data_IF_601303522039
#
_entry.id   IF_601303522039
#
_cell.length_a   1.000
_cell.length_b   1.000
_cell.length_c   1.000
_cell.angle_alpha   90.00
_cell.angle_beta   90.00
_cell.angle_gamma   90.00
#
_symmetry.space_group_name_H-M   'P 1'
#
loop_
_entity.id
_entity.type
_entity.pdbx_description
1 polymer ?
#
# COMPACT_ATOMS: atom_id res chain seq x y z
N UNK A 1 3.64 -16.31 2.02
CA UNK A 1 2.51 -15.93 3.16
C UNK A 1 1.44 -15.23 2.31
N UNK A 2 0.15 -15.87 2.51
CA UNK A 2 -0.87 -15.26 1.39
C UNK A 2 -1.08 -13.70 1.70
N UNK A 3 -0.88 -12.97 1.52
CA UNK A 3 -1.05 -11.63 1.47
C UNK A 3 -2.82 -11.55 0.79
N UNK A 4 -3.59 -10.91 1.44
CA UNK A 4 -4.82 -10.70 0.99
C UNK A 4 -5.29 -9.38 -0.20
N UNK A 5 -4.12 -8.38 0.27
CA UNK A 5 -3.99 -7.07 -0.65
C UNK A 5 -3.55 -7.11 -1.99
N UNK A 6 -2.17 -7.94 -1.75
CA UNK A 6 -1.58 -7.59 -3.75
C UNK A 6 -0.88 -9.14 -3.40
N UNK A 7 -1.01 -9.01 -4.70
CA UNK A 7 -0.12 -10.14 -5.20
C UNK A 7 1.33 -10.53 -5.14
N UNK A 8 2.26 -10.97 -5.24
CA UNK A 8 3.35 -11.77 -4.57
C UNK A 8 3.95 -10.57 -3.33
N UNK A 9 3.39 -10.31 -1.93
CA UNK A 9 3.57 -9.28 -1.62
C UNK A 9 5.09 -9.08 -1.04
N UNK A 10 5.73 -10.66 -0.94
CA UNK A 10 7.12 -10.21 -0.34
C UNK A 10 7.92 -9.75 -1.18
N UNK A 11 7.84 -9.27 -2.39
CA UNK A 11 8.65 -8.16 -3.16
C UNK A 11 8.74 -6.75 -2.83
N UNK A 12 7.60 -6.70 -1.73
CA UNK A 12 7.85 -4.92 -1.35
C UNK A 12 7.64 -5.09 0.09
N UNK A 13 8.65 -6.46 0.99
CA UNK A 13 8.66 -5.83 2.46
C UNK A 13 9.44 -4.79 2.51
N UNK A 14 8.74 -4.62 3.70
CA UNK A 14 9.48 -3.31 4.13
C UNK A 14 8.98 -1.55 3.16
N UNK A 15 8.08 -2.00 1.95
CA UNK A 15 7.57 -0.57 1.08
C UNK A 15 6.36 -0.01 1.36
N UNK A 16 6.32 1.24 0.65
CA UNK A 16 4.97 1.52 0.82
C UNK A 16 4.02 0.86 -0.70
N UNK A 17 3.37 0.49 -1.05
CA UNK A 17 2.54 -0.10 -2.95
C UNK A 17 1.55 0.53 -2.57
N UNK A 18 1.06 1.30 -3.87
CA UNK A 18 -0.08 2.01 -4.55
C UNK A 18 -0.36 1.04 -5.68
N UNK A 19 -1.75 0.74 -5.46
CA UNK A 19 -2.56 -0.02 -5.93
C UNK A 19 -3.85 0.76 -6.71
N UNK A 20 -4.82 0.63 -8.17
CA UNK A 20 -5.36 1.40 -8.46
C UNK A 20 -6.75 1.59 -7.16
N UNK A 21 -7.24 0.53 -6.76
CA UNK A 21 -7.88 0.41 -5.96
C UNK A 21 -7.95 -0.58 -5.15
N UNK A 22 -9.05 -0.49 -3.77
CA UNK A 22 -9.04 -1.59 -2.77
C UNK A 22 -9.25 -2.82 -2.88
N UNK A 23 -9.99 -3.26 -4.77
CA UNK A 23 -10.09 -4.44 -5.08
C UNK A 23 -9.07 -4.64 -6.00
N UNK A 24 -7.77 -3.98 -6.59
CA UNK A 24 -6.91 -4.28 -7.16
C UNK A 24 -5.59 -4.67 -6.91
N UNK A 25 -5.04 -5.97 -7.04
CA UNK A 25 -3.96 -6.92 -5.94
C UNK A 25 -3.16 -6.53 -6.88
N UNK A 26 -2.67 -5.73 -8.43
CA UNK A 26 -1.30 -5.75 -9.18
C UNK A 26 -1.15 -4.44 -8.46
N UNK A 27 0.41 -4.20 -8.34
CA UNK A 27 0.92 -3.53 -7.62
C UNK A 27 1.38 -1.86 -8.73
N UNK A 28 0.97 -1.23 -8.80
CA UNK A 28 1.40 -0.10 -10.15
C UNK A 28 2.86 0.64 -9.47
N UNK A 29 2.99 0.86 -8.09
CA UNK A 29 4.55 1.12 -8.21
C UNK A 29 4.96 1.14 -6.79
N UNK A 30 5.93 1.29 -5.81
CA UNK A 30 6.90 1.34 -4.84
C UNK A 30 7.36 2.05 -4.42
N UNK A 31 7.92 2.12 -2.86
CA UNK A 31 8.77 2.89 -2.55
C UNK A 31 8.91 2.80 -0.76
N UNK A 32 9.93 3.70 -0.74
CA UNK A 32 9.95 4.22 1.11
C UNK A 32 9.50 5.71 1.16
N UNK A 33 9.40 6.32 0.50
CA UNK A 33 8.31 7.29 0.77
C UNK A 33 6.59 7.52 0.28
N UNK A 34 6.07 7.57 1.39
CA UNK A 34 4.28 7.67 0.52
C UNK A 34 3.84 8.51 -0.33
N UNK A 35 5.09 9.95 -0.22
CA UNK A 35 4.37 10.73 -0.74
C UNK A 35 4.46 10.36 -2.71
N UNK A 36 5.81 10.55 -2.11
CA UNK A 36 6.42 9.73 -3.82
C UNK A 36 5.90 8.55 -4.47
N UNK A 37 5.50 7.52 -3.96
CA UNK A 37 4.63 6.46 -3.78
C UNK A 37 3.30 6.75 -4.94
N UNK A 38 2.43 7.76 -3.86
CA UNK A 38 1.37 8.15 -4.17
C UNK A 38 1.24 9.33 -5.62
N UNK A 39 2.48 10.19 -5.66
CA UNK A 39 2.61 10.81 -6.70
C UNK A 39 2.69 10.46 -8.35
N UNK A 40 3.40 9.26 -7.99
CA UNK A 40 4.13 8.13 -8.89
C UNK A 40 2.98 7.59 -9.60
N UNK A 41 1.86 6.98 -8.80
CA UNK A 41 0.89 6.63 -9.30
C UNK A 41 0.32 7.29 -9.89
N UNK A 42 -0.17 8.49 -9.36
CA UNK A 42 -0.99 9.72 -9.86
C UNK A 42 -0.67 9.69 -11.70
N UNK A 43 0.87 9.97 -11.51
CA UNK A 43 1.47 10.26 -12.53
C UNK A 43 1.46 8.86 -14.12
N UNK A 44 1.18 8.28 -13.25
CA UNK A 44 0.98 6.60 -14.29
C UNK A 44 -0.89 6.79 -15.04
N UNK A 45 -1.18 7.78 -14.22
CA UNK A 45 -2.67 8.16 -14.93
C UNK A 45 -3.83 7.41 -14.05
N UNK A 46 -3.31 6.66 -12.44
CA UNK A 46 -4.34 6.41 -11.67
C UNK A 46 -4.98 7.51 -10.85
N UNK A 47 -6.02 8.22 -11.65
CA UNK A 47 -6.60 8.91 -10.50
C UNK A 47 -6.71 9.18 -8.81
N UNK A 48 -7.04 8.12 -8.34
CA UNK A 48 -7.29 7.98 -6.69
C UNK A 48 -6.40 6.42 -5.95
N UNK A 49 -5.29 6.48 -6.21
CA UNK A 49 -4.34 5.03 -6.02
C UNK A 49 -4.47 5.15 -4.23
N UNK A 50 -4.38 3.79 -4.03
CA UNK A 50 -4.52 3.22 -2.70
C UNK A 50 -3.25 2.96 -2.24
N UNK A 51 -2.78 3.81 -1.67
CA UNK A 51 -1.33 3.48 -0.70
C UNK A 51 -1.29 3.22 0.52
N UNK A 52 -0.74 1.68 0.84
CA UNK A 52 0.30 0.89 1.97
C UNK A 52 0.79 0.64 2.39
N UNK A 53 1.46 0.39 3.50
CA UNK A 53 2.65 -0.11 3.91
C UNK A 53 2.81 -2.08 3.99
N UNK A 54 3.64 -2.29 3.39
CA UNK A 54 4.39 -3.55 3.65
C UNK A 54 4.96 -4.15 4.43
N UNK A 55 4.25 -4.49 5.79
CA UNK A 55 5.39 -4.77 7.02
C UNK A 55 6.39 -5.91 6.60
N UNK A 56 7.61 -5.63 6.93
CA UNK A 56 8.81 -6.37 7.00
C UNK A 56 8.29 -7.78 7.95
N UNK A 57 8.84 -8.95 7.46
CA UNK A 57 8.42 -9.98 8.23
C UNK A 57 8.52 -10.09 9.67
N UNK A 58 8.02 -10.73 10.15
CA UNK A 58 7.70 -10.75 11.35
C UNK A 58 7.28 -9.56 12.29
N UNK A 59 6.70 -8.79 11.52
CA UNK A 59 6.43 -7.55 11.99
C UNK A 59 4.68 -6.95 11.90
N UNK A 60 4.24 -6.92 12.88
CA UNK A 60 2.64 -7.06 13.17
C UNK A 60 2.50 -4.87 13.59
N UNK A 61 1.84 -4.55 12.85
CA UNK A 61 0.92 -3.32 12.65
C UNK A 61 -0.31 -3.48 13.38
N UNK A 62 -0.34 -3.02 14.20
CA UNK A 62 -1.83 -2.73 15.13
C UNK A 62 -2.34 -1.38 14.71
N UNK A 63 -2.80 -0.29 14.09
CA UNK A 63 -3.66 0.16 13.57
C UNK A 63 -5.08 0.05 14.59
N UNK A 64 -5.02 1.18 15.65
CA UNK A 64 -5.66 1.14 16.60
C UNK A 64 -7.07 1.96 16.45
N UNK A 65 -7.91 1.97 15.64
CA UNK A 65 -9.48 2.90 15.12
C UNK A 65 -9.92 3.30 16.37
N UNK A 66 -9.21 4.62 16.72
CA UNK A 66 -10.36 5.89 17.38
C UNK A 66 -11.55 6.17 16.30
N UNK A 67 -12.55 5.85 16.93
CA UNK A 67 -13.60 6.79 16.51
C UNK A 67 -14.47 7.92 17.06
N UNK A 68 -13.14 8.34 16.37
CA UNK A 68 -13.86 10.27 16.38
C UNK A 68 -14.07 10.41 15.32
N UNK A 69 -15.25 10.18 15.14
CA UNK A 69 -15.99 11.05 14.04
C UNK A 69 -16.73 12.22 15.35
N UNK A 70 -16.30 13.32 15.21
CA UNK A 70 -16.62 14.84 15.38
C UNK A 70 -16.23 15.84 13.91
#
# INVERSE_FOLDING_TARGET
MNNVLINNAELYDGKYVATRSFIDKDVVCSGDDIVEVYNEAQRSGVKDPVVFYIPEKDTIHIYNMNMLCL
#
